data_IF_101321314782
#
_entry.id   IF_101321314782
#
_cell.length_a   1.000
_cell.length_b   1.000
_cell.length_c   1.000
_cell.angle_alpha   90.00
_cell.angle_beta   90.00
_cell.angle_gamma   90.00
#
_symmetry.space_group_name_H-M   'P 1'
#
loop_
_entity.id
_entity.type
_entity.pdbx_description
1 polymer ?
#
# COMPACT_ATOMS: atom_id res chain seq x y z
N UNK A 1 -114.66 -42.63 131.12
CA UNK A 1 -114.93 -43.22 129.96
C UNK A 1 -115.07 -42.22 129.23
N UNK A 2 -115.63 -41.75 129.14
CA UNK A 2 -115.67 -40.52 128.12
C UNK A 2 -114.56 -39.21 127.67
N UNK A 3 -113.91 -39.32 128.27
CA UNK A 3 -112.84 -38.43 128.28
C UNK A 3 -111.74 -39.62 128.02
N UNK A 4 -111.62 -40.57 128.34
CA UNK A 4 -110.17 -41.11 127.42
C UNK A 4 -110.75 -41.59 125.62
N UNK A 5 -112.09 -41.88 125.15
CA UNK A 5 -112.48 -41.55 123.87
C UNK A 5 -111.89 -40.28 122.74
N UNK A 6 -112.60 -39.57 123.88
CA UNK A 6 -112.00 -37.85 123.65
C UNK A 6 -110.73 -37.60 123.04
N UNK A 7 -110.01 -37.82 123.91
CA UNK A 7 -108.33 -37.81 124.50
C UNK A 7 -108.16 -38.86 123.10
N UNK A 8 -108.20 -39.41 123.29
CA UNK A 8 -107.95 -41.07 121.68
C UNK A 8 -108.44 -40.23 120.60
N UNK A 9 -109.34 -40.19 120.08
CA UNK A 9 -109.99 -38.79 118.97
C UNK A 9 -108.73 -37.92 118.88
N UNK A 10 -108.44 -37.07 120.15
CA UNK A 10 -107.81 -36.04 119.47
C UNK A 10 -106.61 -36.27 119.00
N UNK A 11 -105.75 -37.70 119.83
CA UNK A 11 -104.27 -38.03 119.51
C UNK A 11 -104.82 -38.59 118.02
N UNK A 12 -105.19 -39.44 117.75
CA UNK A 12 -105.45 -39.47 116.18
C UNK A 12 -105.72 -38.57 115.14
N UNK A 13 -106.05 -37.15 115.60
CA UNK A 13 -106.76 -36.43 114.93
C UNK A 13 -104.92 -35.75 114.69
N UNK A 14 -104.23 -35.67 115.82
CA UNK A 14 -103.24 -35.16 115.70
C UNK A 14 -102.06 -35.86 114.86
N UNK A 15 -102.21 -37.60 114.73
CA UNK A 15 -100.85 -38.15 114.38
C UNK A 15 -101.69 -38.13 112.48
N UNK A 16 -102.97 -37.73 112.56
CA UNK A 16 -103.39 -37.56 110.90
C UNK A 16 -102.78 -36.24 110.58
N UNK A 17 -102.92 -35.53 111.26
CA UNK A 17 -102.23 -34.22 111.50
C UNK A 17 -100.60 -34.34 110.80
N UNK A 18 -99.86 -34.46 111.76
CA UNK A 18 -98.45 -34.70 111.47
C UNK A 18 -98.61 -35.66 110.75
N UNK A 19 -99.59 -36.80 109.59
CA UNK A 19 -98.77 -37.83 108.71
C UNK A 19 -99.39 -36.79 107.78
N UNK A 20 -100.63 -36.01 107.35
CA UNK A 20 -100.43 -35.39 106.47
C UNK A 20 -99.45 -34.35 105.95
N UNK A 21 -98.71 -33.35 107.34
CA UNK A 21 -97.61 -32.75 107.59
C UNK A 21 -96.19 -33.53 106.76
N UNK A 22 -96.43 -34.90 107.27
CA UNK A 22 -95.28 -35.70 106.43
C UNK A 22 -95.29 -35.63 104.98
N UNK A 23 -96.63 -36.27 104.73
CA UNK A 23 -96.68 -36.37 103.02
C UNK A 23 -96.90 -34.92 102.50
N UNK A 24 -96.87 -34.39 102.97
CA UNK A 24 -96.81 -32.80 102.36
C UNK A 24 -95.30 -32.25 101.95
N UNK A 25 -95.03 -32.55 103.40
CA UNK A 25 -93.32 -32.46 103.24
C UNK A 25 -92.46 -33.09 102.38
N UNK A 26 -93.23 -34.61 102.84
CA UNK A 26 -92.32 -35.18 101.00
C UNK A 26 -92.63 -34.98 99.63
N UNK A 27 -93.56 -34.77 99.87
CA UNK A 27 -94.06 -34.19 98.58
C UNK A 27 -93.37 -32.71 97.68
N UNK A 28 -93.48 -32.06 98.86
CA UNK A 28 -92.48 -30.33 98.68
C UNK A 28 -90.92 -31.00 98.50
N UNK A 29 -90.71 -31.73 99.27
CA UNK A 29 -89.04 -32.17 99.10
C UNK A 29 -88.89 -32.97 97.88
N UNK A 30 -89.74 -33.89 97.23
CA UNK A 30 -90.01 -34.77 95.88
C UNK A 30 -89.76 -33.75 94.91
N UNK A 31 -90.63 -32.59 94.34
CA UNK A 31 -90.46 -31.17 93.87
C UNK A 31 -89.65 -30.57 93.87
N UNK A 32 -89.03 -30.23 95.27
CA UNK A 32 -87.80 -29.34 95.33
C UNK A 32 -86.63 -29.90 94.55
N UNK A 33 -86.56 -31.31 94.65
CA UNK A 33 -85.59 -32.51 93.99
C UNK A 33 -85.64 -32.48 92.80
N UNK A 34 -87.04 -32.51 91.70
CA UNK A 34 -87.53 -32.64 90.71
C UNK A 34 -86.96 -31.71 90.03
N UNK A 35 -87.41 -30.06 90.52
CA UNK A 35 -86.65 -28.72 90.36
C UNK A 35 -85.34 -28.41 89.72
N UNK A 36 -84.57 -29.17 91.12
CA UNK A 36 -83.03 -28.74 90.73
C UNK A 36 -82.64 -30.15 89.97
N UNK A 37 -83.18 -30.93 90.06
CA UNK A 37 -82.53 -32.02 88.81
C UNK A 37 -82.56 -31.60 87.39
N UNK A 38 -83.87 -30.66 87.12
CA UNK A 38 -84.38 -30.14 85.95
C UNK A 38 -83.23 -28.76 85.41
N UNK A 39 -83.14 -27.79 87.10
CA UNK A 39 -82.36 -27.38 86.42
C UNK A 39 -80.77 -27.61 86.01
N UNK A 40 -79.98 -28.04 86.65
CA UNK A 40 -79.05 -28.86 86.34
C UNK A 40 -78.77 -29.70 84.88
N UNK A 41 -79.69 -30.43 84.74
CA UNK A 41 -80.09 -30.50 83.42
C UNK A 41 -80.08 -29.50 82.22
N UNK A 42 -81.22 -28.57 82.52
CA UNK A 42 -81.34 -27.46 81.62
C UNK A 42 -79.85 -27.06 81.04
N UNK A 43 -79.01 -26.62 82.72
CA UNK A 43 -77.45 -25.63 82.83
C UNK A 43 -76.53 -26.55 81.96
N UNK A 44 -76.75 -27.99 82.01
CA UNK A 44 -75.82 -28.86 81.51
C UNK A 44 -76.39 -29.10 79.64
N UNK A 45 -77.59 -29.20 79.41
CA UNK A 45 -77.79 -28.56 77.94
C UNK A 45 -77.28 -27.54 77.41
N UNK A 46 -77.37 -26.74 77.88
CA UNK A 46 -77.11 -25.59 77.73
C UNK A 46 -75.29 -25.12 77.21
N UNK A 47 -74.78 -25.53 78.08
CA UNK A 47 -73.08 -26.09 77.89
C UNK A 47 -73.02 -26.57 77.20
N UNK A 48 -73.48 -27.75 76.58
CA UNK A 48 -73.30 -28.69 75.56
C UNK A 48 -73.65 -27.63 74.44
N UNK A 49 -74.73 -27.26 74.31
CA UNK A 49 -75.20 -26.59 73.06
C UNK A 49 -73.85 -25.17 72.73
N UNK A 50 -73.56 -24.37 74.06
CA UNK A 50 -72.46 -23.81 73.83
C UNK A 50 -70.97 -24.18 73.42
N UNK A 51 -70.71 -25.06 74.00
CA UNK A 51 -69.34 -25.71 73.72
C UNK A 51 -69.55 -25.98 72.40
N UNK A 52 -70.75 -26.60 71.25
CA UNK A 52 -70.98 -27.41 70.42
C UNK A 52 -70.65 -25.80 69.16
N UNK A 53 -71.24 -24.89 69.26
CA UNK A 53 -71.61 -23.35 68.88
C UNK A 53 -69.77 -22.97 68.50
N UNK A 54 -69.29 -22.73 69.92
CA UNK A 54 -67.81 -22.77 69.69
C UNK A 54 -66.81 -23.57 69.04
N UNK A 55 -66.98 -24.65 69.01
CA UNK A 55 -66.46 -26.01 68.17
C UNK A 55 -66.75 -25.29 66.74
N UNK A 56 -67.81 -24.82 66.66
CA UNK A 56 -68.28 -25.18 64.86
C UNK A 56 -67.45 -23.47 64.24
N UNK A 57 -67.50 -22.60 65.42
CA UNK A 57 -67.42 -20.83 65.01
C UNK A 57 -65.64 -20.75 65.04
N UNK A 58 -64.67 -22.10 65.88
CA UNK A 58 -63.45 -22.54 65.95
C UNK A 58 -63.27 -23.40 64.31
N UNK A 59 -63.83 -25.01 63.98
CA UNK A 59 -63.60 -24.87 62.99
C UNK A 59 -63.67 -24.08 61.41
N UNK A 60 -64.85 -23.03 61.66
CA UNK A 60 -65.25 -21.82 60.68
C UNK A 60 -63.75 -20.92 60.15
N UNK A 61 -62.99 -21.11 61.67
CA UNK A 61 -62.11 -20.14 62.00
C UNK A 61 -60.48 -20.60 60.73
N UNK A 62 -60.35 -21.88 61.54
CA UNK A 62 -59.20 -22.61 61.34
C UNK A 62 -59.40 -23.06 59.50
N UNK A 63 -60.51 -23.22 59.08
CA UNK A 63 -60.85 -23.06 57.86
C UNK A 63 -60.65 -21.69 56.99
N UNK A 64 -60.61 -20.53 57.33
CA UNK A 64 -60.38 -19.46 56.67
C UNK A 64 -59.44 -19.27 56.55
N UNK A 65 -58.62 -19.55 58.10
CA UNK A 65 -56.88 -19.13 58.14
C UNK A 65 -56.43 -20.28 56.98
N UNK A 66 -56.70 -21.40 56.80
CA UNK A 66 -56.43 -22.54 55.97
C UNK A 66 -56.70 -21.82 54.51
N UNK A 67 -57.92 -20.91 54.59
CA UNK A 67 -57.70 -20.70 52.93
C UNK A 67 -56.93 -19.46 52.82
N UNK A 68 -56.85 -18.53 53.53
CA UNK A 68 -55.62 -17.74 53.59
C UNK A 68 -54.73 -17.81 53.40
N UNK A 69 -53.46 -18.46 54.28
CA UNK A 69 -52.63 -18.87 54.13
C UNK A 69 -52.36 -19.69 52.97
N UNK A 70 -52.88 -20.55 51.98
CA UNK A 70 -52.80 -21.11 50.49
C UNK A 70 -52.80 -20.16 50.27
N UNK A 71 -53.68 -19.23 50.21
CA UNK A 71 -53.66 -17.62 49.24
C UNK A 71 -52.61 -17.44 48.87
N UNK A 72 -51.83 -16.63 50.04
CA UNK A 72 -50.47 -16.37 50.94
C UNK A 72 -49.66 -16.97 50.12
N UNK A 73 -49.29 -18.31 50.06
CA UNK A 73 -48.13 -18.60 49.72
C UNK A 73 -48.14 -18.62 47.93
N UNK A 74 -49.58 -18.97 47.22
CA UNK A 74 -49.72 -18.30 45.83
C UNK A 74 -49.11 -17.34 45.48
N UNK A 75 -49.36 -15.84 46.65
CA UNK A 75 -48.60 -14.40 46.34
C UNK A 75 -47.14 -14.38 46.23
N UNK A 76 -46.86 -15.25 47.27
CA UNK A 76 -45.41 -15.59 47.48
C UNK A 76 -44.34 -16.19 46.30
N UNK A 77 -45.00 -17.44 45.87
CA UNK A 77 -44.89 -17.83 44.84
C UNK A 77 -44.79 -16.98 43.52
N UNK A 78 -45.73 -16.60 42.98
CA UNK A 78 -46.06 -15.12 41.94
C UNK A 78 -44.82 -14.42 42.31
N UNK A 79 -44.63 -13.74 43.43
CA UNK A 79 -43.44 -12.43 43.43
C UNK A 79 -42.24 -13.34 43.23
N UNK A 80 -42.04 -14.40 44.08
CA UNK A 80 -40.84 -14.92 43.38
C UNK A 80 -40.68 -15.42 42.12
N UNK A 81 -41.59 -15.27 41.40
CA UNK A 81 -41.66 -15.91 39.78
C UNK A 81 -41.41 -14.70 39.22
N UNK A 82 -41.93 -13.12 39.37
CA UNK A 82 -41.45 -12.09 38.57
C UNK A 82 -40.03 -11.32 38.87
N UNK A 83 -39.58 -11.81 40.50
CA UNK A 83 -38.63 -10.98 40.73
C UNK A 83 -37.38 -12.02 39.36
N UNK A 84 -37.74 -13.62 39.58
CA UNK A 84 -36.88 -14.38 39.03
C UNK A 84 -36.95 -13.97 37.16
N UNK A 85 -38.15 -13.03 37.26
CA UNK A 85 -38.23 -12.82 35.08
C UNK A 85 -37.52 -11.49 35.08
N UNK A 86 -37.19 -10.46 36.02
CA UNK A 86 -36.70 -9.45 36.58
C UNK A 86 -35.24 -9.92 36.28
N UNK A 87 -35.24 -10.51 36.96
CA UNK A 87 -33.65 -10.55 37.45
C UNK A 87 -32.92 -10.82 35.70
N UNK A 88 -33.59 -12.22 35.04
CA UNK A 88 -33.39 -12.39 33.81
C UNK A 88 -33.50 -11.11 32.81
N UNK A 89 -34.53 -10.29 32.70
CA UNK A 89 -34.72 -9.06 31.88
C UNK A 89 -33.77 -8.06 32.34
N UNK A 90 -33.00 -8.18 33.22
CA UNK A 90 -31.64 -7.74 33.86
C UNK A 90 -30.58 -7.89 32.70
N UNK A 91 -30.40 -9.09 33.39
CA UNK A 91 -29.51 -9.72 32.72
C UNK A 91 -29.26 -9.81 30.85
N UNK A 92 -30.38 -9.76 30.38
CA UNK A 92 -30.84 -9.81 28.91
C UNK A 92 -30.18 -8.44 28.46
N UNK A 93 -30.59 -7.52 29.30
CA UNK A 93 -30.39 -6.46 29.42
C UNK A 93 -29.05 -5.56 29.16
N UNK A 94 -27.84 -6.28 30.14
CA UNK A 94 -26.72 -6.22 29.99
C UNK A 94 -26.16 -6.95 28.66
N UNK A 95 -26.79 -7.88 28.36
CA UNK A 95 -25.70 -8.63 27.69
C UNK A 95 -26.28 -7.77 26.09
N UNK A 96 -27.59 -7.38 25.98
CA UNK A 96 -27.50 -6.60 24.86
C UNK A 96 -26.98 -5.39 24.74
N UNK A 97 -26.38 -4.84 25.67
CA UNK A 97 -25.46 -3.27 25.95
C UNK A 97 -24.26 -3.95 25.38
N UNK A 98 -23.31 -5.00 26.02
CA UNK A 98 -22.10 -5.78 25.99
C UNK A 98 -22.31 -5.93 24.32
N UNK A 99 -23.54 -6.41 23.65
CA UNK A 99 -23.15 -7.36 22.27
C UNK A 99 -23.11 -6.09 21.27
N UNK A 100 -23.87 -4.73 21.59
CA UNK A 100 -23.65 -3.26 21.03
C UNK A 100 -22.49 -2.60 21.16
N UNK A 101 -21.84 -2.84 22.36
CA UNK A 101 -20.20 -2.32 22.21
C UNK A 101 -19.40 -3.39 21.60
N UNK A 102 -19.39 -4.47 21.80
CA UNK A 102 -18.74 -5.50 20.47
C UNK A 102 -19.25 -5.23 19.41
N UNK A 103 -20.05 -4.54 18.65
CA UNK A 103 -20.82 -4.01 17.62
C UNK A 103 -20.07 -3.27 16.77
N UNK A 104 -19.72 -2.11 18.11
CA UNK A 104 -19.23 -0.68 17.64
C UNK A 104 -17.86 -0.94 17.52
N UNK A 105 -17.46 -1.92 18.70
CA UNK A 105 -15.72 -2.33 18.15
C UNK A 105 -15.59 -2.81 16.87
N UNK A 106 -16.08 -3.53 16.55
CA UNK A 106 -15.93 -4.19 15.32
C UNK A 106 -16.53 -3.28 14.24
N UNK A 107 -17.63 -2.75 14.13
CA UNK A 107 -17.38 -1.71 13.16
C UNK A 107 -16.08 -0.53 12.82
N UNK A 108 -15.82 0.55 14.31
CA UNK A 108 -14.72 0.70 14.32
C UNK A 108 -13.35 0.41 13.51
N UNK A 109 -13.11 -0.90 13.85
CA UNK A 109 -12.07 -1.69 13.36
C UNK A 109 -12.56 -1.89 12.08
N UNK A 110 -13.32 -2.40 11.52
CA UNK A 110 -13.54 -2.31 9.82
C UNK A 110 -13.05 -1.27 9.42
N UNK A 111 -14.10 0.26 9.72
CA UNK A 111 -13.43 1.27 9.36
C UNK A 111 -12.18 2.31 9.19
N UNK A 112 -11.68 1.30 10.30
CA UNK A 112 -9.90 1.23 10.02
C UNK A 112 -9.29 0.89 9.12
N UNK A 113 -9.21 -0.69 8.76
CA UNK A 113 -9.10 -1.54 8.12
C UNK A 113 -9.18 -1.25 6.48
N UNK A 114 -10.80 0.04 6.09
CA UNK A 114 -10.99 0.23 5.12
C UNK A 114 -9.76 1.83 4.81
N UNK A 115 -10.06 2.17 5.72
CA UNK A 115 -8.85 3.60 5.36
C UNK A 115 -7.69 3.23 5.35
N UNK A 116 -6.83 1.65 5.64
CA UNK A 116 -5.59 1.25 5.24
C UNK A 116 -5.59 1.10 3.89
N UNK A 117 -6.63 0.25 3.77
CA UNK A 117 -6.77 -0.11 2.49
C UNK A 117 -6.59 0.70 1.58
N UNK A 118 -7.26 1.77 1.59
CA UNK A 118 -7.52 3.20 0.55
C UNK A 118 -6.37 3.80 0.93
N UNK A 119 -5.56 3.90 1.60
CA UNK A 119 -4.36 4.56 1.73
C UNK A 119 -3.09 3.57 0.75
N UNK A 120 -2.92 2.60 1.49
CA UNK A 120 -2.48 1.77 0.61
C UNK A 120 -2.55 1.23 -0.56
N UNK A 121 -4.02 1.26 -1.30
CA UNK A 121 -4.32 1.20 -2.81
C UNK A 121 -3.64 2.98 -3.42
N UNK A 122 -3.80 4.36 -2.96
CA UNK A 122 -3.50 5.42 -3.09
C UNK A 122 -2.07 5.45 -3.30
N UNK A 123 -1.20 4.81 -2.45
CA UNK A 123 0.13 4.62 -2.38
C UNK A 123 0.31 4.01 -3.72
N UNK A 124 0.11 2.43 -3.83
CA UNK A 124 0.39 1.54 -4.83
C UNK A 124 -0.08 2.63 -6.26
N UNK A 125 -1.18 3.19 -6.30
CA UNK A 125 -1.22 4.24 -7.57
C UNK A 125 -0.13 5.05 -7.73
N UNK A 126 0.46 5.78 -6.57
CA UNK A 126 1.34 6.94 -7.08
C UNK A 126 2.58 6.19 -7.45
N UNK A 127 2.89 4.92 -7.27
CA UNK A 127 3.96 4.37 -7.71
C UNK A 127 3.95 3.44 -9.10
N UNK A 128 2.60 3.28 -9.55
CA UNK A 128 2.13 2.18 -10.45
C UNK A 128 2.40 3.66 -11.72
N UNK A 129 2.03 4.73 -11.47
CA UNK A 129 2.25 6.36 -12.42
C UNK A 129 3.71 6.59 -12.49
N UNK A 130 4.86 6.47 -11.22
CA UNK A 130 5.92 7.16 -11.28
C UNK A 130 6.44 6.11 -12.17
N UNK A 131 6.05 4.57 -12.01
CA UNK A 131 6.72 3.46 -12.79
C UNK A 131 6.81 3.68 -14.12
N UNK A 132 5.18 4.04 -14.82
CA UNK A 132 4.83 4.31 -15.69
C UNK A 132 5.41 5.01 -16.37
N UNK A 133 5.80 6.62 -15.99
CA UNK A 133 6.53 7.69 -16.25
C UNK A 133 7.86 7.40 -16.34
N UNK A 134 8.21 6.37 -15.75
CA UNK A 134 10.05 5.98 -15.73
C UNK A 134 10.22 4.83 -16.81
N UNK A 135 9.01 3.95 -17.60
CA UNK A 135 9.33 3.42 -18.54
C UNK A 135 9.51 4.23 -19.84
N UNK A 136 8.29 4.98 -20.02
CA UNK A 136 8.55 6.04 -20.58
C UNK A 136 9.49 7.07 -21.23
N UNK A 137 10.24 7.27 -20.24
CA UNK A 137 11.31 7.93 -20.33
C UNK A 137 12.70 7.08 -20.87
N UNK A 138 12.33 6.20 -20.37
CA UNK A 138 13.78 4.94 -20.74
C UNK A 138 13.62 3.84 -22.15
N UNK A 139 11.71 4.01 -22.42
CA UNK A 139 11.54 3.76 -23.53
C UNK A 139 12.34 4.98 -24.41
N UNK A 140 11.93 5.90 -24.40
CA UNK A 140 12.31 7.42 -25.19
C UNK A 140 13.85 7.73 -25.21
N UNK A 141 14.66 7.61 -24.18
CA UNK A 141 15.92 7.59 -24.26
C UNK A 141 16.53 6.51 -24.94
N UNK A 142 15.84 5.48 -24.74
CA UNK A 142 16.34 4.09 -25.84
C UNK A 142 16.09 4.45 -27.74
N UNK A 143 15.02 4.81 -27.72
CA UNK A 143 15.07 5.27 -28.86
C UNK A 143 16.01 6.04 -29.52
N UNK A 144 16.49 7.37 -28.79
CA UNK A 144 16.87 8.48 -29.11
C UNK A 144 18.75 7.78 -29.36
N UNK A 145 19.07 6.81 -28.51
CA UNK A 145 20.06 5.77 -28.49
C UNK A 145 20.02 4.89 -29.64
N UNK A 146 19.41 4.32 -30.08
CA UNK A 146 19.41 3.51 -31.25
C UNK A 146 19.79 4.74 -32.98
N UNK A 147 18.84 5.66 -33.03
CA UNK A 147 18.91 6.74 -33.69
C UNK A 147 20.45 7.07 -33.42
N UNK A 148 20.87 7.14 -32.60
CA UNK A 148 22.67 7.83 -32.36
C UNK A 148 23.78 6.16 -33.12
N UNK A 149 23.42 5.60 -32.88
CA UNK A 149 23.86 4.56 -33.35
C UNK A 149 24.02 4.15 -34.70
N UNK A 150 22.37 4.18 -35.27
CA UNK A 150 22.29 4.00 -37.12
C UNK A 150 22.88 5.01 -37.35
N UNK A 151 22.99 6.20 -36.96
CA UNK A 151 24.12 7.16 -37.81
C UNK A 151 25.17 7.58 -37.65
N UNK A 152 26.21 7.09 -36.28
CA UNK A 152 27.21 6.61 -35.88
C UNK A 152 27.38 5.52 -37.22
N UNK A 153 26.49 4.10 -37.29
CA UNK A 153 26.84 3.07 -38.45
C UNK A 153 27.23 3.41 -39.69
N UNK A 154 26.14 4.57 -40.09
CA UNK A 154 26.04 5.19 -41.45
C UNK A 154 27.65 6.24 -41.18
N UNK A 155 28.03 6.79 -40.82
CA UNK A 155 29.01 7.28 -40.72
C UNK A 155 30.33 6.26 -40.65
N UNK A 156 30.67 5.48 -40.05
CA UNK A 156 31.55 4.26 -39.75
C UNK A 156 31.39 3.54 -41.49
N UNK A 157 30.55 3.36 -42.06
CA UNK A 157 29.64 2.73 -43.26
C UNK A 157 30.78 3.69 -44.89
N UNK A 158 30.54 4.93 -44.66
CA UNK A 158 31.01 6.01 -45.40
C UNK A 158 32.30 6.19 -45.46
N UNK A 159 32.81 6.56 -43.70
CA UNK A 159 34.01 5.90 -43.43
C UNK A 159 35.08 4.69 -44.26
N UNK A 160 34.40 4.04 -44.11
CA UNK A 160 35.44 3.00 -44.76
C UNK A 160 35.10 2.69 -46.13
N UNK A 161 33.93 3.22 -46.85
CA UNK A 161 34.67 3.00 -47.78
C UNK A 161 35.10 4.32 -48.63
N UNK A 162 35.74 5.45 -47.94
CA UNK A 162 36.34 6.23 -48.51
C UNK A 162 37.35 5.74 -48.37
N UNK A 163 38.22 4.75 -46.98
CA UNK A 163 39.37 4.49 -46.74
C UNK A 163 39.69 2.90 -48.04
N UNK A 164 38.34 2.37 -48.78
CA UNK A 164 38.95 1.42 -49.61
C UNK A 164 39.23 2.35 -50.63
N UNK A 165 38.54 3.09 -51.01
CA UNK A 165 38.83 4.15 -52.10
C UNK A 165 40.33 4.97 -52.23
N UNK A 166 40.69 5.15 -51.26
CA UNK A 166 41.57 5.75 -50.86
C UNK A 166 43.13 4.63 -51.04
N UNK A 167 42.98 3.33 -50.35
CA UNK A 167 43.49 1.79 -50.46
C UNK A 167 43.98 1.61 -52.50
N UNK A 168 42.92 1.77 -52.93
CA UNK A 168 42.83 2.02 -54.35
C UNK A 168 43.58 2.58 -55.21
N UNK A 169 43.42 3.99 -54.39
CA UNK A 169 44.37 4.91 -55.08
C UNK A 169 45.72 4.77 -54.80
N UNK A 170 46.03 4.38 -53.45
CA UNK A 170 47.36 4.43 -53.25
C UNK A 170 48.10 3.01 -54.06
N UNK A 171 47.59 2.20 -54.25
CA UNK A 171 47.72 0.55 -54.80
C UNK A 171 47.99 1.05 -56.44
N UNK A 172 47.35 1.98 -57.18
CA UNK A 172 47.53 2.31 -58.49
C UNK A 172 48.31 3.63 -58.39
N UNK A 173 48.65 4.25 -57.61
CA UNK A 173 49.76 5.33 -57.67
C UNK A 173 51.28 4.46 -57.58
N UNK A 174 50.77 3.15 -56.41
CA UNK A 174 52.56 2.22 -56.29
C UNK A 174 52.99 1.97 -57.94
N UNK A 175 51.74 1.12 -58.46
CA UNK A 175 51.83 0.75 -59.79
C UNK A 175 52.86 1.70 -60.71
N UNK A 176 52.14 3.26 -60.75
CA UNK A 176 52.34 4.01 -61.34
C UNK A 176 53.88 4.28 -61.38
N UNK A 177 53.97 4.48 -59.96
CA UNK A 177 55.32 4.82 -59.77
C UNK A 177 56.59 3.75 -59.82
N UNK A 178 56.08 2.62 -59.75
CA UNK A 178 56.49 0.94 -60.04
C UNK A 178 56.94 1.59 -61.72
N UNK A 179 56.39 1.83 -62.65
CA UNK A 179 56.12 1.67 -64.05
C UNK A 179 57.54 3.21 -64.36
N UNK A 180 57.24 4.41 -64.02
CA UNK A 180 57.79 5.73 -63.70
C UNK A 180 59.37 4.81 -63.03
N UNK A 181 59.90 4.49 -61.93
CA UNK A 181 61.03 3.53 -61.94
C UNK A 181 61.59 3.02 -63.04
N UNK A 182 60.99 1.89 -63.44
CA UNK A 182 61.28 1.07 -64.68
C UNK A 182 62.05 1.83 -65.75
N UNK A 183 60.86 2.87 -66.30
CA UNK A 183 61.16 3.77 -67.21
C UNK A 183 62.66 4.32 -66.98
N UNK A 184 62.76 5.39 -65.83
CA UNK A 184 63.91 5.43 -65.44
C UNK A 184 65.31 4.76 -65.11
N UNK A 185 65.16 3.51 -64.59
CA UNK A 185 66.69 2.86 -64.37
C UNK A 185 66.76 2.37 -66.12
N UNK A 186 65.79 2.53 -67.06
CA UNK A 186 66.14 2.00 -68.59
C UNK A 186 66.56 3.07 -69.20
N UNK A 187 66.06 4.61 -68.99
CA UNK A 187 66.63 5.65 -69.14
C UNK A 187 68.28 6.07 -68.77
N UNK A 188 68.27 5.34 -67.26
CA UNK A 188 69.53 5.26 -66.96
C UNK A 188 70.88 4.27 -67.63
N UNK A 189 70.26 3.50 -67.78
CA UNK A 189 71.21 2.02 -68.76
C UNK A 189 71.41 2.60 -69.99
N UNK A 190 70.41 3.53 -70.48
CA UNK A 190 70.51 3.77 -71.93
C UNK A 190 71.94 5.26 -71.97
N UNK A 191 71.59 5.83 -71.13
CA UNK A 191 72.22 7.00 -70.95
C UNK A 191 73.70 6.49 -70.35
N UNK A 192 73.87 5.42 -69.91
CA UNK A 192 75.15 4.51 -69.68
C UNK A 192 75.57 4.13 -70.79
N UNK A 193 75.30 3.07 -71.46
CA UNK A 193 75.11 2.72 -72.90
C UNK A 193 75.75 3.53 -73.71
N UNK A 194 74.94 4.97 -73.76
CA UNK A 194 75.45 5.76 -74.46
C UNK A 194 76.39 6.62 -74.07
N UNK A 195 76.98 6.87 -73.13
CA UNK A 195 77.95 7.52 -72.50
C UNK A 195 79.22 6.33 -72.93
N UNK A 196 79.00 5.11 -72.37
CA UNK A 196 80.18 4.32 -73.12
C UNK A 196 80.54 4.38 -74.30
N UNK A 197 79.03 4.53 -75.32
CA UNK A 197 79.61 4.32 -76.79
C UNK A 197 80.37 5.94 -76.87
N UNK A 198 79.84 6.92 -76.43
CA UNK A 198 80.63 8.25 -76.54
C UNK A 198 81.65 8.01 -76.15
N UNK A 199 82.35 7.44 -74.78
CA UNK A 199 83.67 7.40 -74.45
C UNK A 199 84.71 6.69 -75.38
N UNK A 200 83.92 5.49 -76.21
CA UNK A 200 84.84 4.80 -77.35
C UNK A 200 85.12 5.49 -78.41
N UNK A 201 83.99 6.69 -78.72
CA UNK A 201 84.25 7.67 -79.57
C UNK A 201 84.92 9.04 -79.39
N UNK A 202 85.22 8.76 -77.99
CA UNK A 202 85.23 10.55 -77.36
C UNK A 202 86.93 10.69 -77.84
N UNK A 203 87.76 9.66 -77.83
CA UNK A 203 89.26 9.58 -78.59
C UNK A 203 89.07 10.09 -80.00
N UNK A 204 87.86 10.63 -81.09
CA UNK A 204 87.91 10.84 -82.37
C UNK A 204 87.25 12.71 -82.47
N UNK A 205 86.89 13.51 -81.28
CA UNK A 205 86.36 14.69 -81.09
C UNK A 205 87.48 15.29 -81.06
N UNK A 206 88.08 16.05 -81.56
CA UNK A 206 88.82 16.89 -81.20
C UNK A 206 87.58 18.60 -81.89
N UNK A 207 87.67 19.04 -80.70
CA UNK A 207 86.81 20.93 -80.58
C UNK A 207 87.97 21.63 -81.84
N UNK A 208 87.13 22.50 -82.83
CA UNK A 208 87.90 22.87 -83.97
C UNK A 208 87.97 24.39 -83.07
N UNK A 209 89.18 24.66 -83.36
CA UNK A 209 89.45 26.27 -82.71
C UNK A 209 89.31 27.03 -84.28
N UNK A 210 88.89 28.10 -84.34
CA UNK A 210 88.36 29.44 -85.59
C UNK A 210 90.07 29.82 -85.87
N UNK A 211 90.61 29.56 -87.19
CA UNK A 211 91.90 30.35 -87.46
C UNK A 211 92.04 31.61 -87.71
N UNK A 212 93.16 32.15 -87.23
CA UNK A 212 93.39 33.83 -87.42
C UNK A 212 93.27 34.89 -88.38
N UNK A 213 92.57 35.50 -88.53
CA UNK A 213 92.66 36.62 -89.57
C UNK A 213 93.91 37.69 -88.95
N UNK A 214 94.57 37.86 -90.07
CA UNK A 214 95.47 39.26 -90.48
C UNK A 214 94.67 40.83 -90.12
N UNK A 215 94.85 41.70 -89.48
CA UNK A 215 94.43 42.57 -89.24
C UNK A 215 94.39 43.98 -90.54
N UNK A 216 94.07 43.70 -91.54
CA UNK A 216 93.88 45.00 -92.33
C UNK A 216 93.27 45.77 -91.98
N UNK A 217 93.91 47.48 -91.88
CA UNK A 217 93.27 48.25 -91.99
C UNK A 217 91.97 49.14 -92.53
N UNK A 218 90.33 48.58 -91.69
CA UNK A 218 89.67 48.61 -92.13
C UNK A 218 89.06 50.23 -92.69
N UNK A 219 89.05 50.83 -93.80
CA UNK A 219 88.57 52.45 -93.66
C UNK A 219 86.85 52.33 -94.47
N UNK A 220 86.30 53.32 -94.09
CA UNK A 220 84.92 53.58 -94.62
C UNK A 220 84.42 53.08 -95.74
N UNK A 221 85.42 52.90 -96.62
CA UNK A 221 85.96 52.72 -98.01
C UNK A 221 86.15 50.88 -98.30
N UNK A 222 85.87 50.23 -97.35
CA UNK A 222 86.85 48.86 -97.55
C UNK A 222 88.56 48.64 -96.88
N UNK A 223 89.28 47.78 -97.09
CA UNK A 223 90.28 47.28 -96.77
C UNK A 223 91.22 48.34 -97.46
N UNK A 224 92.35 49.20 -96.76
CA UNK A 224 93.09 50.04 -96.99
C UNK A 224 93.89 49.76 -98.14
N UNK A 225 94.30 49.76 -99.32
CA UNK A 225 95.22 50.07 -100.07
C UNK A 225 96.34 49.90 -99.92
N UNK A 226 96.99 50.65 -98.73
CA UNK A 226 98.04 50.75 -98.59
C UNK A 226 98.66 50.30 -96.71
N UNK A 227 99.51 49.88 -96.45
CA UNK A 227 99.97 49.95 -95.39
C UNK A 227 100.16 50.68 -94.47
N UNK A 228 100.03 50.84 -93.10
CA UNK A 228 99.77 51.80 -92.15
C UNK A 228 101.25 52.56 -92.57
N UNK A 229 102.52 52.03 -92.91
CA UNK A 229 104.02 52.39 -93.33
C UNK A 229 104.19 53.52 -94.40
N UNK A 230 102.92 53.40 -95.56
CA UNK A 230 102.96 53.86 -97.01
C UNK A 230 102.02 55.46 -96.42
N UNK A 231 101.31 55.28 -95.55
CA UNK A 231 100.61 56.32 -94.89
C UNK A 231 101.04 57.47 -94.29
N UNK A 232 102.27 57.44 -93.16
CA UNK A 232 103.23 57.85 -92.61
C UNK A 232 104.23 58.60 -93.87
N UNK A 233 105.05 57.81 -94.47
CA UNK A 233 105.75 58.43 -95.66
C UNK A 233 104.76 59.29 -96.62
N UNK A 234 103.68 58.94 -96.85
CA UNK A 234 102.61 60.25 -97.53
C UNK A 234 102.22 61.57 -96.45
N UNK A 235 102.51 61.45 -95.27
CA UNK A 235 102.20 62.72 -94.67
C UNK A 235 103.68 62.93 -94.22
N UNK A 236 104.56 62.23 -94.48
CA UNK A 236 105.76 63.08 -93.88
C UNK A 236 106.26 64.11 -95.58
N UNK A 237 106.09 63.53 -97.09
CA UNK A 237 106.01 64.16 -98.16
C UNK A 237 104.92 65.20 -98.03
N UNK A 238 103.46 65.15 -97.31
CA UNK A 238 102.84 66.30 -97.55
C UNK A 238 103.07 67.38 -96.49
N UNK A 239 103.85 67.20 -95.19
CA UNK A 239 104.27 67.78 -94.36
C UNK A 239 105.45 68.58 -95.17
N UNK A 240 106.57 68.37 -95.95
CA UNK A 240 107.66 68.75 -96.21
C UNK A 240 107.08 69.76 -97.31
N UNK A 241 106.28 69.54 -98.28
CA UNK A 241 105.35 70.62 -99.11
C UNK A 241 105.01 71.88 -98.76
N UNK A 242 104.70 71.51 -97.18
CA UNK A 242 103.83 73.00 -96.40
C UNK A 242 104.45 73.81 -95.73
N UNK A 243 106.22 73.38 -95.67
CA UNK A 243 107.29 74.22 -95.35
C UNK A 243 107.70 75.16 -95.83
N UNK A 244 106.99 75.33 -97.36
CA UNK A 244 107.87 76.11 -98.95
C UNK A 244 107.29 76.95 -98.86
N UNK A 245 106.09 77.57 -98.55
CA UNK A 245 105.71 78.95 -98.48
C UNK A 245 105.75 79.41 -97.42
#
# INVERSE_FOLDING_TARGET
>A
MKELQVANENKQQELEAVRKKLEEAASRAAEEEKKRLQTQVELQARFSTELEREKLIRQQMEEQVAQKSSELEQYLQRVRELEDMYLKLQEALEDERQARQDEETVRKLQARLLEEESAKRAELEKWHLEQQQAIQTTEAEKQELENQRVIKEQALQEALGQLQQLELERKQALEQYEGVKKKLEMAAKMTKSWKDKVAHHEGLIRLIEPGSKNPHLITNWGPAAFTQAELEEREKSWKEKKTTE
#
